data_IF_502549862670
#
_entry.id   IF_502549862670
#
_cell.length_a   1.000
_cell.length_b   1.000
_cell.length_c   1.000
_cell.angle_alpha   90.00
_cell.angle_beta   90.00
_cell.angle_gamma   90.00
#
_symmetry.space_group_name_H-M   'P 1'
#
loop_
_entity.id
_entity.type
_entity.pdbx_description
1 polymer ?
#
# COMPACT_ATOMS: atom_id res chain seq x y z
N UNK A 1 3.87 6.17 -1.79
CA UNK A 1 3.95 5.61 -0.76
C UNK A 1 4.13 6.41 0.64
N UNK A 2 5.79 6.94 0.84
CA UNK A 2 5.86 8.07 1.65
C UNK A 2 4.77 9.09 1.95
N UNK A 3 4.72 9.97 0.91
CA UNK A 3 3.35 11.06 1.41
C UNK A 3 2.27 10.76 1.42
N UNK A 4 1.68 9.73 1.06
CA UNK A 4 0.43 9.48 1.47
C UNK A 4 0.75 8.53 3.28
N UNK A 5 1.39 8.17 3.45
CA UNK A 5 1.65 7.75 5.05
C UNK A 5 1.94 8.96 5.54
N UNK A 6 2.52 9.73 5.47
CA UNK A 6 3.01 10.85 6.05
C UNK A 6 2.07 12.36 6.12
N UNK A 7 0.74 12.13 4.99
CA UNK A 7 -0.10 12.63 4.71
C UNK A 7 -1.33 12.15 5.86
N UNK A 8 -1.30 11.16 6.68
CA UNK A 8 -2.39 10.23 7.19
C UNK A 8 -1.65 10.16 8.57
N UNK A 9 -0.98 11.15 9.50
CA UNK A 9 -0.19 11.21 10.29
C UNK A 9 1.00 10.54 11.11
N UNK A 10 1.90 9.77 9.84
CA UNK A 10 3.01 8.67 10.21
C UNK A 10 3.77 9.71 11.06
N UNK A 11 4.73 9.29 11.74
CA UNK A 11 5.13 9.97 12.60
C UNK A 11 7.22 9.59 12.89
N UNK A 12 7.20 8.65 11.90
CA UNK A 12 8.52 8.16 12.01
C UNK A 12 9.05 8.61 10.39
N UNK A 13 10.36 8.45 10.60
CA UNK A 13 11.02 9.02 9.41
C UNK A 13 11.30 8.58 7.83
N UNK A 14 11.66 9.29 7.06
CA UNK A 14 11.70 8.47 6.03
C UNK A 14 12.55 6.74 5.68
N UNK A 15 13.73 7.05 6.17
CA UNK A 15 14.84 6.19 6.14
C UNK A 15 14.27 4.72 7.20
N UNK A 16 13.53 5.16 7.90
CA UNK A 16 12.75 4.19 8.75
C UNK A 16 11.52 3.83 8.12
N UNK A 17 10.81 4.02 7.44
CA UNK A 17 10.13 3.53 6.17
C UNK A 17 11.08 2.89 5.43
N UNK A 18 12.04 3.42 4.77
CA UNK A 18 12.69 2.86 3.79
C UNK A 18 13.37 1.50 3.92
N UNK A 19 14.00 1.50 5.48
CA UNK A 19 14.63 -0.25 6.32
C UNK A 19 13.33 -0.83 6.54
N UNK A 20 12.70 -0.50 7.07
CA UNK A 20 10.94 -1.26 7.13
C UNK A 20 10.71 -2.41 5.91
N UNK A 21 10.33 -1.47 4.61
CA UNK A 21 10.25 -1.97 3.51
C UNK A 21 11.50 -2.86 2.76
N UNK A 22 12.56 -2.74 3.15
CA UNK A 22 13.80 -3.22 3.24
C UNK A 22 13.91 -4.67 3.88
N UNK A 23 13.24 -4.80 5.20
CA UNK A 23 13.14 -6.05 5.80
C UNK A 23 14.43 -5.48 7.40
N UNK A 24 14.87 -4.60 6.97
CA UNK A 24 16.28 -3.90 8.15
C UNK A 24 15.65 -3.40 9.77
N UNK A 25 14.51 -2.99 9.87
CA UNK A 25 13.96 -2.60 10.62
C UNK A 25 12.49 -2.67 10.85
N UNK A 26 12.13 -2.94 12.22
CA UNK A 26 11.19 -3.74 12.39
C UNK A 26 9.86 -2.36 12.91
N UNK A 27 8.97 -1.76 12.17
CA UNK A 27 8.34 -0.63 12.91
C UNK A 27 7.31 -1.17 14.14
N UNK A 28 6.86 -0.03 15.14
CA UNK A 28 5.87 -0.57 15.93
C UNK A 28 4.81 -0.51 15.26
N UNK A 29 3.94 -1.33 16.05
CA UNK A 29 2.44 -2.28 15.11
C UNK A 29 1.67 -0.57 15.18
N UNK A 30 1.22 0.44 15.58
CA UNK A 30 0.12 1.64 15.18
C UNK A 30 0.61 2.47 14.08
N UNK A 31 2.33 2.13 13.56
CA UNK A 31 3.08 2.67 12.53
C UNK A 31 3.02 1.94 11.51
N UNK A 32 3.00 0.33 11.11
CA UNK A 32 2.35 -0.32 10.34
C UNK A 32 1.14 -0.49 10.21
N UNK A 33 0.24 -0.23 10.95
CA UNK A 33 -1.21 -0.08 10.45
C UNK A 33 -1.58 0.85 9.70
N UNK A 34 -0.83 2.19 10.21
CA UNK A 34 -1.13 3.55 9.18
C UNK A 34 -0.08 3.26 7.85
N UNK A 35 0.57 2.37 7.60
CA UNK A 35 1.61 2.09 6.29
C UNK A 35 0.30 1.20 5.70
N UNK A 36 -0.03 0.39 6.08
CA UNK A 36 -1.12 -0.84 5.44
C UNK A 36 -2.21 0.18 4.95
N UNK A 37 -2.77 0.86 6.07
CA UNK A 37 -3.95 2.45 5.12
C UNK A 37 -3.87 2.93 4.21
N UNK A 38 -2.45 3.96 4.20
CA UNK A 38 -1.73 4.42 3.35
C UNK A 38 -1.60 3.41 2.14
N UNK A 39 -1.06 1.95 2.38
CA UNK A 39 -0.68 1.20 1.07
C UNK A 39 -2.37 0.72 0.18
N UNK A 40 -3.33 0.58 0.98
CA UNK A 40 -4.39 0.33 0.29
C UNK A 40 -5.30 1.78 -0.40
N UNK A 41 -4.59 2.68 0.31
CA UNK A 41 -5.10 3.95 -0.71
C UNK A 41 -4.73 4.06 -1.87
N UNK A 42 -2.86 3.70 -2.21
CA UNK A 42 -2.74 3.99 -3.29
C UNK A 42 -2.95 2.48 -3.98
N UNK A 43 -3.45 1.48 -3.43
CA UNK A 43 -3.86 0.45 -4.64
C UNK A 43 -4.85 0.79 -5.06
N UNK A 44 -6.03 1.23 -4.29
CA UNK A 44 -7.30 1.70 -4.25
C UNK A 44 -7.63 2.78 -5.95
N UNK A 45 -6.87 3.84 -5.82
CA UNK A 45 -6.01 4.15 -6.86
C UNK A 45 -5.61 4.02 -8.09
N UNK A 46 -5.03 2.53 -8.31
CA UNK A 46 -4.53 1.67 -9.18
C UNK A 46 -5.74 1.54 -9.97
N UNK A 47 -5.95 1.04 -11.71
CA UNK A 47 -6.72 0.63 -12.64
C UNK A 47 -7.40 -0.98 -11.83
N UNK A 48 -8.37 -1.42 -11.71
CA UNK A 48 -8.74 -2.40 -11.12
C UNK A 48 -8.16 -3.65 -12.32
N UNK A 49 -7.36 -4.44 -11.87
CA UNK A 49 -6.56 -5.78 -12.70
C UNK A 49 -8.06 -6.32 -12.98
N UNK A 50 -7.66 -6.32 -14.42
CA UNK A 50 -8.27 -7.05 -15.39
C UNK A 50 -9.13 -8.46 -14.97
N UNK A 51 -10.29 -8.67 -14.71
CA UNK A 51 -10.83 -9.61 -14.31
C UNK A 51 -10.08 -11.20 -15.52
N UNK A 52 -10.25 -11.99 -14.93
CA UNK A 52 -10.01 -13.52 -15.85
C UNK A 52 -10.92 -13.44 -17.21
N UNK A 53 -10.45 -13.35 -18.32
CA UNK A 53 -11.82 -13.53 -18.96
C UNK A 53 -12.62 -14.90 -18.73
N UNK A 54 -13.69 -15.33 -18.90
CA UNK A 54 -14.28 -16.47 -18.72
C UNK A 54 -15.11 -16.91 -20.37
N UNK A 55 -14.94 -18.29 -19.92
CA UNK A 55 -15.10 -18.76 -21.12
C UNK A 55 -16.64 -18.63 -22.37
N UNK A 56 -17.28 -17.92 -20.51
CA UNK A 56 -19.06 -17.14 -21.37
C UNK A 56 -19.16 -15.88 -21.49
N UNK A 57 -17.51 -15.30 -21.28
CA UNK A 57 -17.71 -13.85 -21.98
C UNK A 57 -17.09 -13.54 -23.48
N UNK A 58 -17.54 -14.47 -24.42
CA UNK A 58 -17.54 -14.68 -25.47
C UNK A 58 -19.39 -14.60 -26.02
N UNK A 59 -19.34 -13.15 -26.19
CA UNK A 59 -20.83 -13.20 -27.14
C UNK A 59 -21.00 -11.94 -27.31
N UNK A 60 -20.97 -10.96 -28.07
CA UNK A 60 -21.69 -9.54 -28.52
C UNK A 60 -20.71 -9.17 -29.59
#
# INVERSE_FOLDING_TARGET
>A
MWLQYFSIGGNIKFFEVDAYLHGLYPLPPAERDLMAMALNELIDDLPQRPRAGTSYDTAT
#
